data_IF_090049195798
#
_entry.id   IF_090049195798
#
_cell.length_a   1.000
_cell.length_b   1.000
_cell.length_c   1.000
_cell.angle_alpha   90.00
_cell.angle_beta   90.00
_cell.angle_gamma   90.00
#
_symmetry.space_group_name_H-M   'P 1'
#
loop_
_entity.id
_entity.type
_entity.pdbx_description
1 polymer ?
#
# COMPACT_ATOMS: atom_id res chain seq x y z
N UNK A 1 -3.23 13.21 22.82
CA UNK A 1 -4.31 13.24 21.56
C UNK A 1 -4.07 14.01 20.26
N UNK A 2 -3.01 15.15 20.38
CA UNK A 2 -1.92 16.05 19.69
C UNK A 2 -1.39 15.46 18.05
N UNK A 3 -0.55 14.32 18.89
CA UNK A 3 0.54 13.55 17.68
C UNK A 3 -0.25 12.90 16.56
N UNK A 4 -1.62 12.24 16.88
CA UNK A 4 -2.49 11.65 16.11
C UNK A 4 -3.25 12.72 14.42
N UNK A 5 -3.69 13.46 15.02
CA UNK A 5 -4.05 14.86 14.05
C UNK A 5 -2.87 15.27 13.18
N UNK A 6 -1.25 15.45 13.65
CA UNK A 6 -0.20 15.80 13.47
C UNK A 6 -0.22 15.16 12.02
N UNK A 7 0.26 13.63 12.31
CA UNK A 7 0.22 12.64 11.47
C UNK A 7 -0.79 12.66 10.38
N UNK A 8 -2.16 12.79 10.44
CA UNK A 8 -3.18 12.97 9.38
C UNK A 8 -2.99 14.34 8.50
N UNK A 9 -2.66 15.40 8.85
CA UNK A 9 -2.32 16.60 7.72
C UNK A 9 -0.79 16.39 7.16
N UNK A 10 0.42 15.89 7.65
CA UNK A 10 1.68 16.15 7.01
C UNK A 10 1.99 15.07 6.57
N UNK A 11 1.84 13.45 6.95
CA UNK A 11 1.87 12.36 6.14
C UNK A 11 1.46 12.50 4.39
N UNK A 12 -0.16 12.93 4.15
CA UNK A 12 -0.54 13.23 3.32
C UNK A 12 0.63 14.21 2.07
N UNK A 13 0.90 15.04 2.91
CA UNK A 13 1.40 16.07 2.00
C UNK A 13 3.18 15.71 1.58
N UNK A 14 3.77 14.72 2.53
CA UNK A 14 4.80 14.26 2.23
C UNK A 14 4.61 12.59 1.21
N UNK A 15 3.56 12.94 1.05
CA UNK A 15 3.38 11.55 0.16
C UNK A 15 2.81 12.23 -1.16
N UNK A 16 2.38 12.89 -1.30
CA UNK A 16 2.45 13.71 -3.02
C UNK A 16 3.52 14.38 -3.27
N UNK A 17 4.49 15.35 -2.27
CA UNK A 17 5.82 15.79 -2.31
C UNK A 17 7.33 14.60 -2.44
N UNK A 18 6.89 13.38 -2.05
CA UNK A 18 7.66 12.22 -2.67
C UNK A 18 7.74 11.05 -3.51
N UNK A 19 6.24 11.65 -4.35
CA UNK A 19 5.57 10.36 -4.66
C UNK A 19 6.79 9.62 -5.92
N UNK A 20 7.64 9.89 -5.77
CA UNK A 20 9.17 9.67 -7.11
C UNK A 20 9.89 8.99 -6.15
N UNK A 21 10.02 8.69 -5.06
CA UNK A 21 10.89 7.77 -4.44
C UNK A 21 10.21 6.65 -3.24
N UNK A 22 10.39 5.93 -4.02
CA UNK A 22 9.69 4.51 -3.78
C UNK A 22 10.35 3.89 -2.26
N UNK A 23 11.07 3.95 -2.06
CA UNK A 23 11.64 4.13 -0.43
C UNK A 23 11.16 4.66 0.85
N UNK A 24 10.79 6.10 0.61
CA UNK A 24 10.13 7.46 1.64
C UNK A 24 8.71 6.86 1.11
N UNK A 25 7.82 6.80 0.21
CA UNK A 25 6.45 5.98 -0.46
C UNK A 25 6.23 5.01 0.76
N UNK A 26 7.19 3.62 0.18
CA UNK A 26 6.76 2.72 1.66
C UNK A 26 6.89 3.22 2.44
N UNK A 27 7.76 4.34 3.33
CA UNK A 27 7.84 4.78 5.11
C UNK A 27 6.79 5.41 5.34
N UNK A 28 6.32 6.09 4.38
CA UNK A 28 5.00 7.08 4.64
C UNK A 28 4.05 6.11 4.71
N UNK A 29 3.52 4.93 3.75
CA UNK A 29 2.75 4.38 3.91
C UNK A 29 2.65 3.22 5.25
N UNK A 30 3.92 2.52 5.42
CA UNK A 30 4.32 2.11 7.10
C UNK A 30 3.45 2.82 8.08
N UNK A 31 3.53 4.27 8.38
CA UNK A 31 3.62 5.44 8.93
C UNK A 31 2.52 5.24 8.91
N UNK A 32 1.32 5.39 8.27
CA UNK A 32 -0.13 5.73 8.18
C UNK A 32 -0.54 4.51 8.94
N UNK A 33 -0.30 2.93 8.07
CA UNK A 33 -0.77 1.76 8.65
C UNK A 33 -0.64 1.66 10.21
N UNK A 34 0.96 2.19 10.79
CA UNK A 34 0.90 2.36 12.15
C UNK A 34 0.28 3.45 13.19
N UNK A 35 -0.18 4.19 12.36
CA UNK A 35 -1.45 5.31 13.54
C UNK A 35 -2.25 4.41 13.14
N UNK A 36 -2.92 4.36 12.38
CA UNK A 36 -4.62 3.65 12.09
C UNK A 36 -4.60 2.20 12.85
N UNK A 37 -3.93 1.20 13.13
CA UNK A 37 -3.18 -0.05 13.91
C UNK A 37 -3.78 0.25 15.31
N UNK A 38 -3.27 1.38 15.64
CA UNK A 38 -3.05 2.09 16.91
C UNK A 38 -4.18 2.91 17.82
N UNK A 39 -4.83 3.21 16.47
CA UNK A 39 -5.99 4.46 16.89
C UNK A 39 -6.82 4.25 15.44
N UNK A 40 -7.71 3.81 15.27
CA UNK A 40 -8.86 3.30 14.31
C UNK A 40 -9.68 4.61 13.63
N UNK A 41 -9.44 5.68 14.80
CA UNK A 41 -10.30 6.70 14.90
C UNK A 41 -9.85 7.21 13.59
N UNK A 42 -8.04 7.14 13.20
CA UNK A 42 -7.51 8.37 12.44
C UNK A 42 -7.67 7.73 10.72
N UNK A 43 -8.30 6.70 10.95
CA UNK A 43 -8.80 6.74 9.53
C UNK A 43 -10.19 7.87 8.76
N UNK A 44 -10.68 8.11 9.83
CA UNK A 44 -11.86 9.50 9.48
C UNK A 44 -10.76 10.93 9.12
N UNK A 45 -9.94 10.75 9.90
CA UNK A 45 -8.84 11.90 9.94
C UNK A 45 -8.19 12.19 8.98
N UNK A 46 -7.77 10.69 8.76
CA UNK A 46 -6.74 10.84 7.01
C UNK A 46 -7.67 11.11 5.65
N UNK A 47 -8.82 10.66 5.68
CA UNK A 47 -10.06 10.80 4.32
C UNK A 47 -10.74 12.04 4.64
N UNK A 48 -10.56 12.81 5.68
CA UNK A 48 -10.76 13.97 5.98
C UNK A 48 -12.43 13.94 5.53
N UNK A 49 -13.31 14.85 6.51
CA UNK A 49 -14.43 15.31 6.44
C UNK A 49 -15.20 16.35 5.66
N UNK A 50 -14.05 17.10 4.72
CA UNK A 50 -14.22 18.43 4.58
C UNK A 50 -13.43 18.33 2.98
N UNK A 51 -13.94 19.07 2.31
CA UNK A 51 -13.41 19.31 0.61
C UNK A 51 -12.58 19.91 0.61
N UNK A 52 -11.78 20.84 1.71
CA UNK A 52 -10.87 21.44 2.13
C UNK A 52 -9.36 21.23 1.87
N UNK A 53 -9.37 19.76 2.30
CA UNK A 53 -7.46 19.86 2.26
C UNK A 53 -7.46 19.60 0.62
N UNK A 54 -6.49 20.45 -0.12
CA UNK A 54 -5.79 19.91 -1.32
C UNK A 54 -5.03 18.33 -1.48
N UNK A 55 -5.09 17.81 -0.30
CA UNK A 55 -4.03 16.20 -0.37
C UNK A 55 -5.05 15.54 0.02
N UNK A 56 -5.90 15.47 -0.94
CA UNK A 56 -6.71 13.77 -0.78
C UNK A 56 -5.72 12.59 -0.54
N UNK A 57 -5.28 12.17 0.35
CA UNK A 57 -4.88 10.68 0.97
C UNK A 57 -4.91 9.57 -0.20
N UNK A 58 -6.37 9.36 0.09
CA UNK A 58 -7.17 8.01 -1.39
C UNK A 58 -6.55 8.65 -2.81
N UNK A 59 -6.78 9.32 -3.08
CA UNK A 59 -6.47 9.71 -4.24
C UNK A 59 -4.72 9.92 -4.86
N UNK A 60 -3.89 9.63 -4.05
CA UNK A 60 -2.38 9.84 -3.83
C UNK A 60 -2.21 8.63 -3.73
N UNK A 61 -2.47 7.48 -2.75
CA UNK A 61 -2.17 6.54 -2.40
C UNK A 61 -2.99 5.47 -3.98
N UNK A 62 -4.01 5.65 -4.76
CA UNK A 62 -4.76 5.17 -6.05
C UNK A 62 -3.77 5.46 -7.11
N UNK A 63 -2.71 6.59 -7.27
CA UNK A 63 -1.93 6.30 -7.94
C UNK A 63 -0.31 5.77 -7.75
N UNK A 64 -0.43 5.67 -6.82
CA UNK A 64 0.94 4.65 -6.62
C UNK A 64 0.44 2.90 -6.54
N UNK A 65 -0.90 2.64 -7.46
CA UNK A 65 -1.22 1.60 -7.59
C UNK A 65 -0.65 0.88 -8.66
N UNK A 66 -0.35 1.70 -9.93
CA UNK A 66 -0.09 1.57 -11.35
C UNK A 66 1.60 1.25 -10.86
N UNK A 67 2.19 1.36 -9.91
CA UNK A 67 3.83 1.34 -9.50
C UNK A 67 4.11 -0.21 -9.18
N UNK A 68 4.47 -0.39 -9.57
CA UNK A 68 5.51 -1.94 -8.71
C UNK A 68 6.33 -1.83 -7.50
N UNK A 69 6.67 -0.84 -7.39
CA UNK A 69 7.81 -0.73 -6.65
C UNK A 69 7.48 -0.30 -4.91
N UNK A 70 6.11 0.03 -4.91
CA UNK A 70 5.71 0.39 -3.83
C UNK A 70 3.86 0.10 -3.53
N UNK A 71 3.26 -0.66 -4.84
CA UNK A 71 2.28 -1.22 -5.15
C UNK A 71 1.33 -1.81 -3.79
N UNK A 72 2.31 -2.66 -3.25
CA UNK A 72 1.97 -3.43 -1.95
C UNK A 72 1.48 -2.69 -1.01
N UNK A 73 2.64 -1.49 -0.11
CA UNK A 73 2.52 -0.54 0.95
C UNK A 73 1.40 -0.08 0.96
N UNK A 74 1.15 0.83 -0.60
CA UNK A 74 -0.32 1.64 -1.10
C UNK A 74 -1.69 0.52 -0.80
N UNK A 75 -1.69 -0.43 -1.04
CA UNK A 75 -2.68 -1.35 -1.00
C UNK A 75 -3.06 -1.50 0.45
N UNK A 76 -2.20 -1.92 1.23
CA UNK A 76 -2.38 -2.40 2.55
C UNK A 76 -2.74 -0.60 3.39
N UNK A 77 -1.95 0.41 2.97
CA UNK A 77 -2.52 1.30 3.47
C UNK A 77 -4.13 1.95 3.48
N UNK A 78 -4.18 1.78 2.15
CA UNK A 78 -5.89 1.94 1.47
C UNK A 78 -6.62 0.66 2.40
N UNK A 79 -6.32 -0.72 2.45
CA UNK A 79 -7.29 -1.51 3.35
C UNK A 79 -7.07 -1.14 4.59
N UNK A 80 -5.95 -0.78 5.28
CA UNK A 80 -5.98 -0.31 7.17
C UNK A 80 -6.83 1.26 7.11
N UNK A 81 -6.92 2.25 6.26
CA UNK A 81 -8.13 3.06 6.24
C UNK A 81 -9.22 2.98 5.79
N UNK A 82 -10.04 1.36 5.50
CA UNK A 82 -11.28 0.86 5.79
C UNK A 82 -11.62 1.22 3.79
N UNK A 83 -10.72 1.46 3.15
CA UNK A 83 -11.12 2.03 1.83
C UNK A 83 -10.87 0.67 0.91
N UNK A 84 -11.92 0.43 -0.23
CA UNK A 84 -11.63 -1.28 -1.12
C UNK A 84 -10.44 -1.44 -1.91
N UNK A 85 -9.91 -2.29 -1.43
CA UNK A 85 -8.68 -2.91 -2.50
C UNK A 85 -9.13 -4.14 -3.27
N UNK A 86 -8.52 -4.51 -4.23
CA UNK A 86 -7.97 -5.79 -4.68
C UNK A 86 -6.54 -6.20 -4.35
N UNK A 87 -6.46 -7.17 -3.77
CA UNK A 87 -5.13 -7.84 -3.60
C UNK A 87 -5.35 -8.90 -4.40
N UNK A 88 -3.90 -9.09 -5.06
CA UNK A 88 -3.36 -10.14 -5.81
C UNK A 88 -2.85 -11.35 -4.98
N UNK A 89 -3.52 -11.99 -4.78
CA UNK A 89 -2.45 -13.32 -4.57
C UNK A 89 -1.68 -14.22 -4.76
N UNK A 90 -0.57 -13.47 -4.86
CA UNK A 90 0.72 -13.96 -5.52
C UNK A 90 1.60 -15.05 -5.37
N UNK A 91 0.89 -16.35 -4.65
CA UNK A 91 1.25 -17.26 -3.85
C UNK A 91 0.36 -18.55 -4.87
N UNK A 92 -0.91 -17.80 -5.53
CA UNK A 92 -1.47 -18.51 -6.42
C UNK A 92 -1.08 -18.84 -7.18
N UNK A 93 -0.76 -17.98 -8.20
CA UNK A 93 -0.02 -17.18 -9.38
C UNK A 93 2.03 -18.29 -9.61
N UNK A 94 1.87 -18.34 -8.35
CA UNK A 94 3.43 -19.17 -7.79
C UNK A 94 2.88 -20.63 -8.23
N UNK A 95 1.56 -21.00 -7.30
CA UNK A 95 1.25 -22.64 -7.29
C UNK A 95 1.17 -22.76 -8.89
N UNK A 96 0.08 -22.32 -9.20
CA UNK A 96 0.23 -22.12 -11.29
C UNK A 96 0.94 -22.28 -11.98
N UNK A 97 1.89 -21.50 -11.63
CA UNK A 97 3.21 -21.61 -12.54
C UNK A 97 3.99 -22.83 -12.37
N UNK A 98 4.08 -23.20 -10.91
CA UNK A 98 4.50 -24.66 -10.86
C UNK A 98 3.79 -25.95 -10.75
N UNK A 99 2.70 -25.86 -11.22
CA UNK A 99 2.01 -26.92 -11.75
C UNK A 99 2.03 -27.05 -12.93
N UNK A 100 1.94 -25.68 -13.80
CA UNK A 100 2.13 -25.59 -15.20
C UNK A 100 3.57 -26.25 -15.43
N UNK A 101 4.37 -26.23 -15.29
CA UNK A 101 6.01 -26.59 -15.34
C UNK A 101 5.94 -27.89 -14.91
N UNK A 102 5.62 -28.52 -14.02
CA UNK A 102 5.35 -29.86 -13.74
C UNK A 102 4.48 -30.77 -14.75
N UNK A 103 3.57 -29.93 -15.46
CA UNK A 103 2.59 -30.71 -16.28
C UNK A 103 3.08 -30.61 -17.72
N UNK A 104 4.08 -29.26 -17.90
CA UNK A 104 5.16 -29.59 -19.14
C UNK A 104 6.34 -30.58 -19.46
N UNK A 105 6.47 -30.68 -18.21
CA UNK A 105 7.79 -32.40 -18.14
C UNK A 105 8.71 -31.41 -18.00
N UNK A 106 9.08 -30.80 -17.44
CA UNK A 106 10.38 -29.63 -17.21
C UNK A 106 11.08 -29.72 -16.31
N UNK A 107 11.63 -30.79 -16.05
CA UNK A 107 12.33 -31.94 -14.80
C UNK A 107 13.80 -30.96 -14.55
N UNK A 108 14.16 -30.08 -15.58
CA UNK A 108 15.59 -30.02 -15.81
C UNK A 108 15.91 -28.62 -14.71
N UNK A 109 14.79 -27.74 -14.78
CA UNK A 109 14.71 -26.38 -13.95
C UNK A 109 15.27 -26.47 -12.34
N UNK A 110 15.67 -27.01 -11.77
CA UNK A 110 15.64 -27.59 -10.46
C UNK A 110 17.02 -28.27 -9.56
N UNK A 111 18.22 -27.99 -10.55
CA UNK A 111 19.15 -28.41 -9.92
C UNK A 111 20.11 -27.39 -9.72
N UNK A 112 19.81 -26.42 -9.23
CA UNK A 112 20.52 -25.06 -8.81
C UNK A 112 20.35 -24.26 -7.47
N UNK A 113 20.24 -25.46 -6.57
CA UNK A 113 20.49 -25.16 -4.60
C UNK A 113 22.15 -25.42 -4.51
#
# INVERSE_FOLDING_TARGET
>A
MRFNQFAALHLPQALNLHSNNAPVVRAICLAIRNCVARSPDLSTAFLGDDSSDPFHLEAELRLLLDREDCSDEAKAALRDLGLPVHLREAWIDAERSRLNSLAAGDFNSFAGI
#
